data_IF_354987009877
#
_entry.id   IF_354987009877
#
_cell.length_a   1.000
_cell.length_b   1.000
_cell.length_c   1.000
_cell.angle_alpha   90.00
_cell.angle_beta   90.00
_cell.angle_gamma   90.00
#
_symmetry.space_group_name_H-M   'P 1'
#
loop_
_entity.id
_entity.type
_entity.pdbx_description
1 polymer ?
#
# COMPACT_ATOMS: atom_id res chain seq x y z
N UNK A 1 8.72 -3.29 -12.86
CA UNK A 1 9.94 -2.57 -11.86
C UNK A 1 9.82 -3.69 -10.40
N UNK A 2 10.98 -3.09 -9.84
CA UNK A 2 11.16 -3.54 -8.18
C UNK A 2 9.91 -2.58 -7.66
N UNK A 3 9.72 -3.31 -6.47
CA UNK A 3 8.44 -1.96 -5.56
C UNK A 3 9.12 -1.54 -4.79
N UNK A 4 9.20 -0.61 -4.16
CA UNK A 4 9.40 0.26 -3.35
C UNK A 4 10.73 0.94 -3.77
N UNK A 5 10.69 1.69 -4.66
CA UNK A 5 11.48 2.37 -5.21
C UNK A 5 10.92 3.69 -6.08
N UNK A 6 11.05 4.88 -5.98
CA UNK A 6 10.77 5.83 -7.02
C UNK A 6 11.89 6.21 -7.96
N UNK A 7 11.72 6.66 -9.06
CA UNK A 7 12.60 7.50 -9.90
C UNK A 7 13.07 8.44 -9.30
N UNK A 8 14.35 8.69 -9.63
CA UNK A 8 14.91 9.85 -8.91
C UNK A 8 15.30 9.81 -7.72
N UNK A 9 15.02 9.46 -6.59
CA UNK A 9 14.69 9.12 -5.22
C UNK A 9 16.52 8.31 -5.08
N UNK A 10 17.25 8.82 -3.85
CA UNK A 10 17.96 8.04 -3.48
C UNK A 10 17.53 6.29 -3.02
N UNK A 11 18.16 5.90 -3.27
CA UNK A 11 18.23 4.59 -2.77
C UNK A 11 17.94 3.99 -1.36
N UNK A 12 16.35 3.61 -1.68
CA UNK A 12 15.80 3.26 0.11
C UNK A 12 15.17 2.42 -0.90
N UNK A 13 14.74 0.86 -0.40
CA UNK A 13 13.71 -0.05 -0.80
C UNK A 13 12.74 -0.33 0.35
N UNK A 14 13.44 0.21 1.60
CA UNK A 14 12.15 -0.05 2.61
C UNK A 14 11.88 0.89 3.43
N UNK A 15 10.77 1.21 4.16
CA UNK A 15 10.47 2.27 5.32
C UNK A 15 9.55 1.85 6.20
N UNK A 16 9.76 2.10 7.89
CA UNK A 16 9.24 1.28 8.84
C UNK A 16 7.67 2.48 8.73
N UNK A 17 6.98 1.96 9.20
CA UNK A 17 6.35 2.86 9.73
C UNK A 17 5.49 3.18 11.03
N UNK A 18 6.86 2.57 11.95
CA UNK A 18 6.29 2.22 13.20
C UNK A 18 5.64 1.56 13.49
N UNK A 19 4.49 0.52 12.38
CA UNK A 19 3.83 -0.55 13.54
C UNK A 19 4.23 -1.63 12.61
N UNK A 20 4.54 -2.90 13.59
CA UNK A 20 4.53 -4.45 12.84
C UNK A 20 3.51 -4.71 12.48
N UNK A 21 3.97 -6.08 12.28
CA UNK A 21 3.09 -7.16 11.63
C UNK A 21 1.99 -6.88 9.35
N UNK A 22 2.87 -5.55 9.12
CA UNK A 22 2.15 -5.79 7.77
C UNK A 22 3.19 -4.97 6.97
N UNK A 23 3.54 -6.32 5.39
CA UNK A 23 4.55 -4.91 4.71
C UNK A 23 3.91 -4.92 3.48
N UNK A 24 3.94 -3.32 3.04
CA UNK A 24 3.05 -3.22 1.75
C UNK A 24 3.97 -2.79 0.61
N UNK A 25 4.27 -3.19 -0.25
CA UNK A 25 4.61 -3.08 -1.58
C UNK A 25 4.15 -2.47 -2.48
N UNK A 26 4.79 -1.20 -2.67
CA UNK A 26 4.30 -0.69 -3.92
C UNK A 26 4.76 0.05 -5.20
N UNK A 27 4.12 -0.03 -6.09
CA UNK A 27 4.47 0.03 -7.47
C UNK A 27 3.32 0.80 -8.43
N UNK A 28 3.84 1.06 -9.61
CA UNK A 28 2.57 1.67 -10.15
C UNK A 28 1.84 1.01 -11.46
N UNK A 29 1.58 -0.64 -10.93
CA UNK A 29 1.18 -1.46 -11.86
C UNK A 29 0.18 -2.00 -10.82
N UNK A 30 -1.14 -2.01 -11.27
CA UNK A 30 -2.39 -2.92 -10.69
C UNK A 30 -2.15 -4.10 -10.88
N UNK A 31 -2.18 -5.07 -9.36
CA UNK A 31 -1.87 -6.39 -10.06
C UNK A 31 -2.66 -7.19 -10.36
N UNK A 32 -2.79 -7.68 -11.39
CA UNK A 32 -3.56 -8.89 -12.03
C UNK A 32 -3.91 -10.58 -12.09
N UNK A 33 -2.61 -10.81 -11.24
CA UNK A 33 -2.05 -12.27 -11.35
C UNK A 33 -0.92 -12.32 -10.04
N UNK A 34 -0.91 -13.72 -9.61
CA UNK A 34 -0.21 -13.45 -8.53
C UNK A 34 1.07 -13.65 -9.09
N UNK A 35 2.08 -12.84 -8.18
CA UNK A 35 3.53 -12.25 -8.16
C UNK A 35 4.30 -12.71 -7.77
N UNK A 36 5.14 -13.50 -7.77
CA UNK A 36 6.42 -14.50 -7.12
C UNK A 36 7.19 -13.71 -6.76
N UNK A 37 7.12 -12.28 -6.64
CA UNK A 37 8.24 -11.42 -6.67
C UNK A 37 7.80 -10.90 -5.06
N UNK A 38 6.38 -10.83 -4.60
CA UNK A 38 5.39 -10.77 -3.56
C UNK A 38 5.53 -11.55 -2.73
N UNK A 39 5.13 -12.61 -3.19
CA UNK A 39 5.44 -13.90 -2.24
C UNK A 39 6.71 -14.15 -1.58
N UNK A 40 8.32 -13.84 -2.73
CA UNK A 40 9.32 -14.30 -2.35
C UNK A 40 9.83 -12.58 -0.94
N UNK A 41 9.23 -11.84 -1.23
CA UNK A 41 9.81 -10.45 -0.10
C UNK A 41 8.23 -10.26 0.78
N UNK A 42 7.45 -11.60 1.18
CA UNK A 42 6.30 -11.68 1.99
C UNK A 42 5.73 -10.23 2.28
N UNK A 43 5.17 -9.34 0.85
CA UNK A 43 4.50 -8.41 1.27
C UNK A 43 3.11 -8.83 1.63
N UNK A 44 2.25 -8.35 2.58
CA UNK A 44 1.30 -8.12 2.70
C UNK A 44 0.35 -7.69 2.15
N UNK A 45 0.00 -6.82 2.01
CA UNK A 45 -0.27 -5.51 0.60
C UNK A 45 0.55 -5.04 -0.23
N UNK A 46 -0.55 -4.63 -1.18
CA UNK A 46 -0.23 -4.02 -2.49
C UNK A 46 -1.06 -2.50 -2.55
N UNK A 47 -0.03 -1.56 -3.14
CA UNK A 47 -0.69 -0.55 -3.45
C UNK A 47 0.12 -0.04 -4.38
N UNK A 48 -0.12 1.34 -4.98
CA UNK A 48 0.21 2.29 -5.95
C UNK A 48 1.22 3.95 -5.47
N UNK A 49 0.70 3.44 -4.33
CA UNK A 49 1.60 5.27 -3.55
C UNK A 49 1.85 5.42 -2.73
N UNK A 50 1.82 4.40 -1.80
CA UNK A 50 2.28 4.86 -0.31
C UNK A 50 3.47 4.92 -0.02
N UNK A 51 4.70 4.47 -0.82
CA UNK A 51 6.15 4.42 -0.57
C UNK A 51 6.91 5.56 -1.13
N UNK A 52 5.98 6.19 -2.08
CA UNK A 52 6.14 7.53 -2.77
C UNK A 52 6.32 8.68 -1.47
N UNK A 53 4.82 8.43 -1.31
CA UNK A 53 4.24 9.60 -0.08
C UNK A 53 5.34 9.44 1.46
N UNK A 54 5.25 8.50 1.51
CA UNK A 54 6.42 7.62 3.02
C UNK A 54 7.52 8.55 2.87
N UNK A 55 8.15 8.19 2.22
CA UNK A 55 9.70 9.24 1.45
C UNK A 55 9.44 10.47 1.49
N UNK A 56 8.65 11.30 1.00
CA UNK A 56 8.45 12.65 1.30
C UNK A 56 7.89 13.07 2.56
N UNK A 57 7.39 12.31 3.20
CA UNK A 57 6.85 12.63 4.44
C UNK A 57 8.19 12.61 5.04
N UNK A 58 9.28 11.04 5.26
CA UNK A 58 10.20 11.14 6.02
C UNK A 58 11.57 12.74 5.30
N UNK A 59 11.44 13.22 4.15
CA UNK A 59 12.13 14.40 4.08
C UNK A 59 11.72 15.38 4.32
N UNK A 60 10.72 15.16 4.53
CA UNK A 60 10.30 16.56 5.31
C UNK A 60 9.42 16.49 6.80
N UNK A 61 10.14 16.04 7.32
CA UNK A 61 9.94 15.60 8.99
C UNK A 61 8.35 15.52 9.05
N UNK A 62 7.47 14.88 8.29
CA UNK A 62 5.92 14.88 8.71
C UNK A 62 5.93 13.28 8.84
N UNK A 63 5.06 13.47 10.04
CA UNK A 63 4.33 12.05 10.34
C UNK A 63 3.26 11.85 9.54
N UNK A 64 3.14 10.75 9.50
CA UNK A 64 2.40 9.78 8.21
C UNK A 64 1.70 8.50 9.16
N UNK A 65 0.05 8.63 8.96
CA UNK A 65 -0.42 7.24 9.00
C UNK A 65 -1.05 6.55 7.59
N UNK A 66 -1.46 5.23 7.31
CA UNK A 66 -2.17 5.42 6.17
C UNK A 66 -2.95 3.73 6.53
N UNK A 67 -4.23 4.01 5.91
CA UNK A 67 -5.12 3.23 5.86
C UNK A 67 -5.40 2.62 4.62
N UNK A 68 -5.58 0.95 4.83
CA UNK A 68 -5.47 0.23 3.75
C UNK A 68 -6.72 -0.64 3.28
N UNK A 69 -7.76 -0.41 2.60
CA UNK A 69 -9.21 -1.34 2.56
C UNK A 69 -8.80 -3.03 1.71
N UNK A 70 -8.57 -3.72 1.90
CA UNK A 70 -8.52 -4.93 0.86
C UNK A 70 -9.67 -5.33 -0.16
N UNK A 71 -9.33 -4.69 -0.75
CA UNK A 71 -10.56 -4.83 -2.72
C UNK A 71 -10.53 -6.16 -3.38
N UNK A 72 -9.28 -6.74 -2.70
CA UNK A 72 -8.76 -7.74 -3.75
C UNK A 72 -7.96 -8.82 -3.17
N UNK A 73 -7.83 -9.65 -4.01
CA UNK A 73 -6.27 -10.34 -3.54
C UNK A 73 -5.23 -10.52 -4.25
N UNK A 74 -5.01 -9.46 -5.32
CA UNK A 74 -3.71 -9.72 -6.36
C UNK A 74 -3.59 -10.69 -7.24
N UNK A 75 -4.91 -11.49 -7.60
CA UNK A 75 -5.15 -12.34 -8.39
C UNK A 75 -5.64 -12.49 -9.93
N UNK A 76 -5.90 -13.78 -10.50
CA UNK A 76 -6.52 -13.17 -11.76
C UNK A 76 -8.16 -12.90 -11.41
N UNK A 77 -8.59 -12.80 -10.57
CA UNK A 77 -9.91 -11.97 -10.36
C UNK A 77 -9.56 -10.69 -9.96
N UNK A 78 -9.28 -10.28 -9.68
CA UNK A 78 -8.47 -8.52 -9.26
C UNK A 78 -9.33 -7.98 -9.84
N UNK A 79 -9.09 -7.58 -11.03
CA UNK A 79 -10.03 -6.26 -11.50
C UNK A 79 -11.30 -6.36 -11.00
N UNK A 80 -12.13 -7.81 -11.49
CA UNK A 80 -13.30 -8.03 -11.25
C UNK A 80 -13.81 -7.57 -9.21
N UNK A 81 -13.31 -8.60 -8.80
CA UNK A 81 -13.19 -8.04 -6.91
C UNK A 81 -12.97 -6.54 -6.46
N UNK A 82 -11.69 -5.99 -7.10
CA UNK A 82 -11.93 -4.16 -7.07
C UNK A 82 -13.09 -3.65 -7.54
N UNK A 83 -12.94 -3.64 -8.91
CA UNK A 83 -14.92 -3.28 -9.42
C UNK A 83 -15.95 -3.02 -8.17
N UNK A 84 -15.80 -4.45 -7.81
CA UNK A 84 -16.80 -4.86 -6.70
C UNK A 84 -16.86 -4.40 -5.54
N UNK A 85 -16.21 -3.98 -4.98
CA UNK A 85 -15.71 -3.92 -3.61
C UNK A 85 -15.26 -1.95 -3.42
N UNK A 86 -14.57 -1.72 -3.94
CA UNK A 86 -13.29 -0.41 -4.49
C UNK A 86 -14.23 0.64 -3.10
N UNK A 87 -15.93 1.10 -3.70
CA UNK A 87 -16.76 1.89 -3.26
C UNK A 87 -16.70 2.01 -1.89
N UNK A 88 -17.07 0.63 -1.75
CA UNK A 88 -17.00 0.23 0.26
C UNK A 88 -16.16 0.84 0.52
N UNK A 89 -14.50 0.99 0.56
CA UNK A 89 -13.51 1.57 1.38
C UNK A 89 -14.06 2.36 1.52
N UNK A 90 -14.94 4.00 1.25
CA UNK A 90 -15.03 4.64 1.69
C UNK A 90 -15.85 5.18 2.75
N UNK A 91 -17.06 4.18 3.46
CA UNK A 91 -17.55 4.13 4.33
C UNK A 91 -17.29 3.43 5.33
N UNK A 92 -16.28 2.50 4.84
CA UNK A 92 -15.34 1.62 6.10
C UNK A 92 -13.94 3.03 6.75
N UNK A 93 -13.88 3.48 5.72
CA UNK A 93 -12.68 4.32 6.11
C UNK A 93 -13.42 5.63 7.11
N UNK A 94 -14.20 5.74 6.86
CA UNK A 94 -15.01 6.85 8.28
C UNK A 94 -15.48 6.43 9.39
N UNK A 95 -15.45 5.05 9.12
CA UNK A 95 -15.52 4.41 10.31
C UNK A 95 -14.60 4.26 11.28
N UNK A 96 -12.93 3.66 10.56
CA UNK A 96 -11.93 3.27 11.47
C UNK A 96 -11.65 5.04 11.43
N UNK A 97 -12.09 6.02 10.90
CA UNK A 97 -11.84 7.13 11.33
C UNK A 97 -12.15 8.13 12.90
N UNK A 98 -12.93 7.15 13.45
CA UNK A 98 -14.07 7.38 14.84
C UNK A 98 -13.42 6.72 15.75
N UNK A 99 -12.00 5.89 15.41
CA UNK A 99 -11.03 5.45 16.28
C UNK A 99 -10.07 5.97 16.75
N UNK A 100 -9.84 7.21 16.07
CA UNK A 100 -8.60 7.85 15.44
C UNK A 100 -8.98 9.41 16.28
N UNK A 101 -7.37 9.05 17.39
CA UNK A 101 -7.39 10.05 18.19
C UNK A 101 -6.03 11.18 17.94
N UNK A 102 -6.35 12.03 17.32
CA UNK A 102 -4.92 13.02 16.54
C UNK A 102 -4.93 13.85 17.39
#
# INVERSE_FOLDING_TARGET
APRGTTPYAPELDRLTSGRAGVICGTGDSFVTSTDPWLVANKVDVVDMELFAIAQVALRHTISWRAFKFITDDANDFAHEHWTANVANGQDLFWDAMKGVIV
#
